data_IF_658118754248
#
_entry.id   IF_658118754248
#
_cell.length_a   1.000
_cell.length_b   1.000
_cell.length_c   1.000
_cell.angle_alpha   90.00
_cell.angle_beta   90.00
_cell.angle_gamma   90.00
#
_symmetry.space_group_name_H-M   'P 1'
#
loop_
_entity.id
_entity.type
_entity.pdbx_description
1 polymer ?
#
# COMPACT_ATOMS: atom_id res chain seq x y z
N UNK A 1 -55.93 -4.98 19.34
CA UNK A 1 -54.50 -4.98 19.37
C UNK A 1 -54.12 -6.14 19.50
N UNK A 2 -53.18 -6.34 18.05
CA UNK A 2 -52.49 -7.93 17.73
C UNK A 2 -50.84 -7.82 18.41
N UNK A 3 -50.66 -8.33 19.65
CA UNK A 3 -49.58 -8.59 20.56
C UNK A 3 -48.77 -8.95 19.33
N UNK A 4 -47.28 -8.68 19.02
CA UNK A 4 -46.22 -9.36 17.70
C UNK A 4 -45.27 -10.12 18.68
N UNK A 5 -44.91 -11.09 18.44
CA UNK A 5 -44.66 -12.28 19.03
C UNK A 5 -42.88 -11.94 19.01
N UNK A 6 -42.40 -12.19 20.08
CA UNK A 6 -41.04 -12.14 20.71
C UNK A 6 -40.12 -12.69 19.45
N UNK A 7 -39.19 -12.29 19.15
CA UNK A 7 -37.57 -12.89 19.22
C UNK A 7 -36.75 -12.39 19.21
N UNK A 8 -36.34 -11.81 20.63
CA UNK A 8 -34.51 -12.03 20.86
C UNK A 8 -33.97 -13.21 20.11
N UNK A 9 -32.99 -12.95 20.00
CA UNK A 9 -31.61 -13.47 19.57
C UNK A 9 -30.87 -13.31 18.64
N UNK A 10 -29.76 -12.49 18.40
CA UNK A 10 -28.80 -12.31 17.48
C UNK A 10 -27.79 -11.27 18.35
N UNK A 11 -27.47 -12.00 19.15
CA UNK A 11 -26.06 -10.83 20.39
C UNK A 11 -25.56 -12.06 20.58
N UNK A 12 -24.54 -13.04 19.98
CA UNK A 12 -23.67 -13.87 20.74
C UNK A 12 -22.81 -14.72 19.09
N UNK A 13 -22.45 -13.60 17.96
CA UNK A 13 -21.69 -14.64 17.23
C UNK A 13 -20.37 -13.44 17.10
N UNK A 14 -19.93 -13.58 18.48
CA UNK A 14 -18.64 -12.36 18.50
C UNK A 14 -17.21 -13.17 19.30
N UNK A 15 -17.36 -14.66 19.59
CA UNK A 15 -16.40 -14.78 20.63
C UNK A 15 -15.88 -16.45 20.27
N UNK A 16 -16.01 -16.96 18.82
CA UNK A 16 -15.67 -18.49 18.51
C UNK A 16 -14.47 -18.24 17.19
N UNK A 17 -13.55 -17.24 17.42
CA UNK A 17 -12.95 -17.18 16.31
C UNK A 17 -11.38 -17.07 16.97
N UNK A 18 -11.17 -17.56 18.56
CA UNK A 18 -10.07 -17.43 19.06
C UNK A 18 -9.31 -18.59 19.75
N UNK A 19 -9.61 -19.61 19.56
CA UNK A 19 -9.36 -20.55 19.58
C UNK A 19 -8.95 -21.81 18.64
N UNK A 20 -7.53 -21.35 18.28
CA UNK A 20 -6.94 -22.09 16.94
C UNK A 20 -5.32 -21.74 16.60
N UNK A 21 -4.75 -21.39 17.93
CA UNK A 21 -3.05 -21.22 18.35
C UNK A 21 -2.77 -22.16 19.02
N UNK A 22 -1.93 -23.15 18.44
CA UNK A 22 -1.74 -24.07 18.79
C UNK A 22 -1.93 -25.91 18.42
N UNK A 23 -1.46 -25.94 17.10
CA UNK A 23 -0.88 -26.93 16.80
C UNK A 23 0.56 -27.74 16.91
N UNK A 24 0.65 -28.60 17.50
CA UNK A 24 2.13 -28.78 17.85
C UNK A 24 2.17 -30.53 16.48
N UNK A 25 2.21 -29.28 15.41
CA UNK A 25 2.45 -30.03 14.17
C UNK A 25 4.58 -30.16 14.35
N UNK A 26 4.38 -31.41 13.31
CA UNK A 26 6.27 -31.59 13.17
C UNK A 26 6.62 -30.19 12.51
N UNK A 27 7.56 -29.33 12.03
CA UNK A 27 8.18 -28.67 11.70
C UNK A 27 8.17 -28.94 10.32
N UNK A 28 7.03 -28.54 9.32
CA UNK A 28 7.48 -28.84 7.97
C UNK A 28 8.38 -27.77 7.67
N UNK A 29 9.32 -28.40 6.82
CA UNK A 29 10.04 -28.00 5.95
C UNK A 29 9.78 -26.93 5.25
N UNK A 30 9.72 -25.40 5.57
CA UNK A 30 9.56 -24.58 4.94
C UNK A 30 10.44 -24.23 3.92
N UNK A 31 10.70 -24.82 2.31
CA UNK A 31 11.27 -24.94 1.45
C UNK A 31 10.69 -23.26 1.45
N UNK A 32 12.32 -22.24 1.70
CA UNK A 32 12.10 -20.53 1.53
C UNK A 32 11.95 -20.96 0.08
N UNK A 33 10.54 -20.36 -0.53
CA UNK A 33 10.37 -19.52 -1.88
C UNK A 33 11.01 -18.42 -1.68
N UNK A 34 12.63 -18.51 -2.61
CA UNK A 34 13.43 -17.67 -3.07
C UNK A 34 11.93 -17.03 -4.02
N UNK A 35 11.84 -16.09 -3.56
CA UNK A 35 10.96 -15.05 -4.67
C UNK A 35 11.72 -13.91 -5.04
N UNK A 36 12.29 -14.77 -6.44
CA UNK A 36 13.44 -14.19 -7.58
C UNK A 36 12.07 -12.86 -7.68
N UNK A 37 11.98 -11.59 -7.32
CA UNK A 37 11.26 -10.35 -7.46
C UNK A 37 11.60 -10.27 -9.14
N UNK A 38 10.51 -10.30 -10.07
CA UNK A 38 11.08 -10.17 -11.35
C UNK A 38 11.48 -8.89 -11.52
N UNK A 39 12.77 -8.47 -12.84
CA UNK A 39 12.73 -7.68 -13.16
C UNK A 39 12.59 -6.54 -13.28
N UNK A 40 12.64 -5.55 -13.20
CA UNK A 40 11.93 -4.04 -12.87
C UNK A 40 11.45 -3.90 -14.34
N UNK A 41 10.25 -3.44 -15.49
CA UNK A 41 10.50 -3.18 -16.54
C UNK A 41 11.08 -1.54 -16.73
N UNK A 42 11.41 -1.10 -18.06
CA UNK A 42 12.37 0.28 -18.25
C UNK A 42 11.44 1.65 -17.42
N UNK A 43 10.15 1.38 -17.20
CA UNK A 43 9.46 2.49 -16.58
C UNK A 43 9.53 2.26 -15.25
N UNK A 44 9.38 1.38 -14.96
CA UNK A 44 9.40 0.67 -13.28
C UNK A 44 11.25 1.42 -12.67
N UNK A 45 12.11 1.04 -13.66
CA UNK A 45 13.48 1.32 -13.31
C UNK A 45 13.73 2.80 -13.47
N UNK A 46 12.43 3.61 -14.22
CA UNK A 46 13.23 4.60 -14.51
C UNK A 46 12.25 5.56 -12.81
N UNK A 47 10.88 5.42 -12.91
CA UNK A 47 10.63 5.16 -11.47
C UNK A 47 10.99 5.23 -10.31
N UNK A 48 11.97 4.38 -10.11
CA UNK A 48 12.79 4.18 -8.61
C UNK A 48 14.10 5.46 -9.19
N UNK A 49 14.56 5.76 -10.11
CA UNK A 49 15.34 6.08 -10.00
C UNK A 49 15.15 7.74 -10.03
N UNK A 50 13.78 8.50 -10.38
CA UNK A 50 13.24 9.75 -9.84
C UNK A 50 12.81 9.37 -8.69
N UNK A 51 12.56 8.65 -7.90
CA UNK A 51 12.09 8.37 -6.65
C UNK A 51 13.63 8.80 -5.81
N UNK A 52 14.44 7.60 -6.02
CA UNK A 52 15.56 7.85 -5.41
C UNK A 52 16.22 9.10 -5.44
N UNK A 53 15.80 10.53 -6.48
CA UNK A 53 16.40 11.60 -6.89
C UNK A 53 15.47 12.55 -6.03
N UNK A 54 14.04 12.76 -5.55
CA UNK A 54 13.33 12.94 -5.25
C UNK A 54 13.83 13.01 -3.68
N UNK A 55 14.03 11.61 -3.08
CA UNK A 55 14.60 12.03 -1.55
C UNK A 55 15.99 12.21 -1.13
N UNK A 56 16.42 12.43 -2.41
CA UNK A 56 18.32 13.33 -2.13
C UNK A 56 17.83 14.65 -2.04
N UNK A 57 16.58 15.35 -2.80
CA UNK A 57 15.90 16.55 -2.98
C UNK A 57 15.54 16.83 -1.62
N UNK A 58 15.21 15.91 -1.04
CA UNK A 58 14.44 16.06 0.35
C UNK A 58 13.08 16.24 0.19
N UNK A 59 12.77 15.75 -0.95
CA UNK A 59 11.10 15.36 -0.99
C UNK A 59 10.90 13.68 -0.11
N UNK A 60 11.05 13.77 1.00
CA UNK A 60 11.17 12.26 1.94
C UNK A 60 9.51 11.56 2.18
N UNK A 61 8.61 13.14 2.54
CA UNK A 61 7.20 12.24 2.54
C UNK A 61 6.31 11.82 1.76
N UNK A 62 5.88 10.55 1.86
CA UNK A 62 4.98 10.06 0.69
C UNK A 62 3.62 11.32 -0.06
N UNK A 63 3.51 12.16 0.50
CA UNK A 63 2.45 12.99 -0.16
C UNK A 63 3.53 13.79 -0.85
N UNK A 64 4.71 14.09 -1.06
CA UNK A 64 5.97 14.75 -1.96
C UNK A 64 5.97 14.28 -3.13
N UNK A 65 6.09 12.52 -2.87
CA UNK A 65 6.25 11.93 -3.94
C UNK A 65 5.38 11.96 -4.74
N UNK A 66 4.38 11.82 -4.34
CA UNK A 66 2.96 11.19 -4.86
C UNK A 66 2.05 12.47 -5.73
N UNK A 67 2.64 13.96 -5.19
CA UNK A 67 2.31 15.04 -5.88
C UNK A 67 3.18 15.29 -7.07
N UNK A 68 4.70 14.80 -6.64
CA UNK A 68 5.35 14.82 -8.23
C UNK A 68 4.98 14.07 -9.40
N UNK A 69 4.78 12.81 -8.97
CA UNK A 69 4.04 11.80 -9.95
C UNK A 69 2.92 12.13 -10.97
N UNK A 70 2.37 12.63 -9.65
CA UNK A 70 0.96 13.48 -10.29
C UNK A 70 1.06 14.76 -10.86
N UNK A 71 1.71 15.62 -10.99
CA UNK A 71 2.07 16.78 -11.61
C UNK A 71 2.90 15.97 -13.01
N UNK A 72 4.04 15.20 -12.70
CA UNK A 72 4.43 14.73 -14.19
C UNK A 72 3.43 13.70 -14.89
N UNK A 73 2.10 13.33 -14.41
CA UNK A 73 1.38 12.88 -15.03
C UNK A 73 0.52 13.63 -15.82
N UNK A 74 0.28 14.70 -15.16
CA UNK A 74 -0.57 16.03 -16.03
C UNK A 74 -1.92 15.77 -14.81
N UNK A 75 -1.73 15.08 -13.76
CA UNK A 75 -3.28 15.20 -13.32
C UNK A 75 -3.32 16.11 -12.14
N UNK A 76 -1.99 16.82 -11.60
CA UNK A 76 -2.39 17.86 -10.55
C UNK A 76 -1.66 19.14 -11.66
N UNK A 77 -2.00 20.29 -11.19
CA UNK A 77 -1.63 21.43 -12.01
C UNK A 77 -0.96 22.42 -11.30
N UNK A 78 -0.76 23.76 -11.40
CA UNK A 78 -0.60 25.13 -10.61
C UNK A 78 0.21 25.02 -9.66
N UNK A 79 0.14 25.42 -8.24
CA UNK A 79 1.05 25.81 -7.11
C UNK A 79 1.66 24.13 -6.66
N UNK A 80 0.85 23.17 -6.60
CA UNK A 80 1.11 22.05 -5.81
C UNK A 80 2.00 21.64 -7.17
N UNK A 81 2.48 21.94 -8.16
CA UNK A 81 3.61 21.34 -8.84
C UNK A 81 4.69 22.45 -8.79
N UNK A 82 4.78 23.38 -7.95
CA UNK A 82 6.18 24.01 -7.81
C UNK A 82 7.42 23.50 -7.97
N UNK A 83 7.41 22.60 -6.68
CA UNK A 83 8.27 21.50 -6.72
C UNK A 83 8.92 20.34 -7.62
N UNK A 84 7.80 20.28 -8.79
CA UNK A 84 8.29 19.48 -9.95
C UNK A 84 8.79 20.46 -10.71
N UNK A 85 7.87 21.80 -11.06
CA UNK A 85 8.92 22.52 -12.32
C UNK A 85 10.61 23.01 -12.05
N UNK A 86 10.82 22.87 -10.59
CA UNK A 86 11.70 23.53 -10.20
C UNK A 86 12.98 22.53 -10.23
N UNK A 87 12.45 21.11 -10.05
CA UNK A 87 12.91 19.65 -9.87
C UNK A 87 12.63 18.78 -10.88
N UNK A 88 12.99 18.90 -12.55
CA UNK A 88 11.98 17.89 -13.58
C UNK A 88 12.83 17.13 -13.72
N UNK A 89 12.38 15.92 -13.85
CA UNK A 89 13.00 14.27 -14.30
C UNK A 89 14.07 14.19 -15.28
N UNK A 90 15.07 13.91 -15.16
CA UNK A 90 16.08 13.61 -15.84
C UNK A 90 16.09 12.52 -17.08
N UNK A 91 15.98 12.85 -18.87
CA UNK A 91 15.55 11.81 -19.53
C UNK A 91 16.81 10.92 -19.46
#
# INVERSE_FOLDING_TARGET
MRARWILAVGAAVALAALSGCGETGKAVPTSAVVSTAPALNPDQERNRRIHERLLELGCTTNSCIQTYFACMDGYLAGEACEFYRQHPPVR
#
